data_IF_716441175890
#
_entry.id   IF_716441175890
#
_cell.length_a   1.000
_cell.length_b   1.000
_cell.length_c   1.000
_cell.angle_alpha   90.00
_cell.angle_beta   90.00
_cell.angle_gamma   90.00
#
_symmetry.space_group_name_H-M   'P 1'
#
loop_
_entity.id
_entity.type
_entity.pdbx_description
1 polymer ?
#
# COMPACT_ATOMS: atom_id res chain seq x y z
N UNK A 1 -13.44 -15.27 8.97
CA UNK A 1 -12.78 -14.94 7.94
C UNK A 1 -12.76 -13.98 7.33
N UNK A 2 -11.98 -13.06 7.12
CA UNK A 2 -12.26 -11.61 6.39
C UNK A 2 -11.58 -11.14 5.06
N UNK A 3 -10.65 -12.43 4.30
CA UNK A 3 -10.09 -12.56 3.61
C UNK A 3 -10.94 -12.64 2.20
N UNK A 4 -11.92 -13.41 2.21
CA UNK A 4 -13.06 -13.41 1.41
C UNK A 4 -13.96 -11.80 1.08
N UNK A 5 -13.56 -10.96 2.03
CA UNK A 5 -14.37 -9.87 2.08
C UNK A 5 -13.21 -8.80 0.77
N UNK A 6 -11.91 -8.86 0.71
CA UNK A 6 -10.98 -8.14 0.47
C UNK A 6 -10.64 -8.70 -0.78
N UNK A 7 -10.67 -10.67 -0.86
CA UNK A 7 -11.10 -10.73 -2.18
C UNK A 7 -12.13 -10.12 -3.43
N UNK A 8 -13.12 -9.98 -2.65
CA UNK A 8 -14.50 -9.92 -3.16
C UNK A 8 -14.46 -7.94 -3.53
N UNK A 9 -13.00 -7.48 -3.43
CA UNK A 9 -12.52 -6.04 -4.01
C UNK A 9 -13.77 -4.96 -2.87
N UNK A 10 -14.52 -6.17 -1.31
CA UNK A 10 -15.08 -4.76 -1.14
C UNK A 10 -14.25 -3.30 -0.22
N UNK A 11 -14.85 -2.31 -0.42
CA UNK A 11 -14.68 -0.88 -0.01
C UNK A 11 -14.37 -1.22 1.45
N UNK A 12 -13.36 -0.41 1.94
CA UNK A 12 -13.06 -0.55 3.69
C UNK A 12 -14.26 -0.23 4.11
N UNK A 13 -14.70 0.85 4.05
CA UNK A 13 -16.00 1.08 4.64
C UNK A 13 -17.35 0.31 4.88
N UNK A 14 -17.09 -0.70 4.11
CA UNK A 14 -18.11 -1.91 3.89
C UNK A 14 -18.25 -3.04 4.67
N UNK A 15 -16.40 -3.46 4.73
CA UNK A 15 -15.97 -3.97 5.62
C UNK A 15 -15.78 -3.25 7.65
N UNK A 16 -15.85 -2.78 7.09
CA UNK A 16 -16.19 -2.25 8.67
C UNK A 16 -17.65 -2.45 9.11
N UNK A 17 -18.71 -1.91 8.45
CA UNK A 17 -19.70 -2.01 8.67
C UNK A 17 -20.21 -4.13 8.95
N UNK A 18 -19.29 -4.36 8.07
CA UNK A 18 -19.69 -6.37 8.15
C UNK A 18 -19.03 -6.64 9.48
N UNK A 19 -17.79 -6.30 9.34
CA UNK A 19 -17.03 -6.94 10.70
C UNK A 19 -17.30 -6.03 12.23
N UNK A 20 -17.81 -4.89 12.01
CA UNK A 20 -18.33 -4.17 13.22
C UNK A 20 -16.99 -3.68 13.69
N UNK A 21 -16.10 -3.08 13.17
CA UNK A 21 -14.95 -2.75 13.54
C UNK A 21 -14.63 -1.31 13.31
N UNK A 22 -13.49 -0.67 13.87
CA UNK A 22 -13.18 0.67 13.57
C UNK A 22 -12.25 0.20 12.28
N UNK A 23 -12.12 1.37 11.22
CA UNK A 23 -11.42 1.49 9.96
C UNK A 23 -9.84 1.55 10.36
N UNK A 24 -9.26 1.55 11.31
CA UNK A 24 -7.79 1.70 11.60
C UNK A 24 -7.85 -0.01 11.77
N UNK A 25 -8.72 -0.86 12.20
CA UNK A 25 -8.64 -2.06 12.29
C UNK A 25 -8.63 -2.97 10.82
N UNK A 26 -9.61 -2.66 10.24
CA UNK A 26 -9.49 -3.15 8.69
C UNK A 26 -8.86 -3.00 8.11
N UNK A 27 -7.95 -1.69 7.70
CA UNK A 27 -6.75 -1.04 7.39
C UNK A 27 -5.71 -2.21 7.46
N UNK A 28 -5.67 -2.39 9.08
CA UNK A 28 -4.09 -3.23 10.07
C UNK A 28 -4.90 -4.76 8.99
N UNK A 29 -5.85 -5.53 8.71
CA UNK A 29 -5.88 -6.57 8.18
C UNK A 29 -5.87 -6.45 6.66
N UNK A 30 -6.27 -5.39 6.10
CA UNK A 30 -6.47 -5.48 4.26
C UNK A 30 -4.85 -5.15 4.27
N UNK A 31 -3.80 -4.53 4.92
CA UNK A 31 -2.30 -4.60 4.79
C UNK A 31 -1.47 -5.68 4.71
N UNK A 32 -2.28 -6.41 6.19
CA UNK A 32 -1.87 -7.81 6.48
C UNK A 32 -1.85 -8.91 5.29
N UNK A 33 -3.35 -8.63 4.35
CA UNK A 33 -4.04 -9.44 3.57
C UNK A 33 -2.76 -9.18 2.31
N UNK A 34 -2.58 -7.73 1.91
CA UNK A 34 -2.26 -7.51 0.47
C UNK A 34 -0.44 -7.88 0.91
N UNK A 35 0.03 -7.44 1.76
CA UNK A 35 1.34 -8.49 1.87
C UNK A 35 1.30 -9.97 1.80
N UNK A 36 0.25 -10.92 2.39
CA UNK A 36 0.33 -12.39 2.37
C UNK A 36 -0.05 -12.96 0.94
N UNK A 37 -1.00 -12.27 0.48
CA UNK A 37 -1.36 -12.55 -1.30
C UNK A 37 -0.22 -11.74 -2.25
N UNK A 38 0.24 -11.12 -1.41
CA UNK A 38 1.24 -9.79 -2.88
C UNK A 38 0.25 -9.31 -4.02
N UNK A 39 -0.56 -8.75 -3.35
CA UNK A 39 -1.51 -7.70 -4.08
C UNK A 39 -1.23 -6.47 -3.98
N UNK A 40 -0.86 -5.96 -5.34
CA UNK A 40 -0.47 -4.87 -5.62
C UNK A 40 -1.56 -3.77 -6.29
N UNK A 41 -2.61 -4.55 -6.46
CA UNK A 41 -3.71 -3.28 -7.30
C UNK A 41 -4.60 -3.37 -6.09
N UNK A 42 -4.89 -1.89 -5.58
CA UNK A 42 -5.28 -1.02 -4.81
C UNK A 42 -6.09 -0.28 -5.13
N UNK A 43 -6.97 -0.28 -5.97
CA UNK A 43 -7.71 0.51 -7.07
C UNK A 43 -8.96 0.38 -6.22
N UNK A 44 -9.47 -0.72 -5.69
CA UNK A 44 -11.03 -0.49 -4.79
C UNK A 44 -11.05 0.09 -3.67
N UNK A 45 -9.31 0.31 -2.87
CA UNK A 45 -9.99 0.78 -1.89
C UNK A 45 -8.51 2.11 -1.64
N UNK A 46 -8.18 2.55 -2.59
CA UNK A 46 -7.55 3.74 -2.63
C UNK A 46 -7.95 4.77 -4.51
N UNK A 47 -8.09 5.57 -4.60
CA UNK A 47 -8.50 6.36 -5.79
C UNK A 47 -6.95 6.33 -6.55
N UNK A 48 -6.96 6.38 -7.68
CA UNK A 48 -5.53 6.49 -8.18
C UNK A 48 -5.01 7.21 -8.55
N UNK A 49 -5.98 8.20 -8.54
CA UNK A 49 -5.37 9.90 -8.38
C UNK A 49 -4.41 10.37 -6.83
N UNK A 50 -4.92 9.65 -5.70
CA UNK A 50 -4.34 9.41 -4.60
C UNK A 50 -3.64 8.92 -4.45
N UNK A 51 -3.50 7.50 -5.36
CA UNK A 51 -2.24 6.52 -5.06
C UNK A 51 -1.17 7.36 -5.50
N UNK A 52 -1.13 7.82 -7.02
CA UNK A 52 0.01 8.75 -7.63
C UNK A 52 0.66 9.56 -7.26
N UNK A 53 -0.36 10.18 -6.37
CA UNK A 53 0.40 11.35 -5.33
C UNK A 53 0.98 10.80 -4.09
N UNK A 54 0.92 9.75 -3.82
CA UNK A 54 1.74 9.16 -2.53
C UNK A 54 2.31 8.52 -3.19
N UNK A 55 2.69 7.94 -3.90
CA UNK A 55 3.62 7.15 -5.06
C UNK A 55 4.97 8.18 -5.67
N UNK A 56 4.31 9.36 -5.95
CA UNK A 56 5.55 10.34 -5.95
C UNK A 56 6.09 11.14 -4.91
N UNK A 57 5.61 11.37 -3.76
CA UNK A 57 6.06 11.45 -2.19
C UNK A 57 6.68 10.48 -1.98
N UNK A 58 6.82 9.58 -2.31
CA UNK A 58 7.75 7.98 -1.96
C UNK A 58 8.92 7.88 -2.66
N UNK A 59 8.75 8.33 -4.16
CA UNK A 59 9.96 8.55 -4.67
C UNK A 59 10.75 9.61 -4.21
N UNK A 60 10.47 10.91 -3.75
CA UNK A 60 11.15 12.17 -3.13
C UNK A 60 11.91 11.66 -1.62
N UNK A 61 10.78 10.91 -0.70
CA UNK A 61 11.41 10.84 0.94
C UNK A 61 11.30 9.42 1.18
N UNK A 62 11.25 8.25 0.18
CA UNK A 62 11.31 6.47 0.16
C UNK A 62 9.80 6.49 0.68
N UNK A 63 9.91 4.74 0.84
CA UNK A 63 8.91 4.50 1.80
C UNK A 63 9.04 3.84 2.34
N UNK A 64 9.94 4.35 3.73
CA UNK A 64 10.73 3.75 5.37
C UNK A 64 9.74 4.64 6.07
N UNK A 65 9.33 5.71 6.42
CA UNK A 65 8.16 6.46 7.23
C UNK A 65 7.16 7.13 6.60
N UNK A 66 6.45 7.17 7.11
CA UNK A 66 4.89 7.43 6.82
C UNK A 66 4.61 9.11 7.09
N UNK A 67 5.36 9.52 8.30
CA UNK A 67 5.21 10.97 8.64
C UNK A 67 5.89 11.96 7.45
N UNK A 68 6.81 11.97 6.65
CA UNK A 68 7.53 12.58 5.75
C UNK A 68 6.64 12.61 4.32
N UNK A 69 5.66 11.65 4.28
CA UNK A 69 4.41 11.57 3.18
C UNK A 69 4.02 11.95 3.52
N UNK A 70 3.05 11.94 4.63
CA UNK A 70 1.84 12.43 5.39
C UNK A 70 2.38 14.70 5.71
N UNK A 71 3.51 14.71 5.80
CA UNK A 71 3.79 16.29 5.36
C UNK A 71 3.61 16.85 4.28
N UNK A 72 4.48 16.18 3.41
CA UNK A 72 4.72 16.41 2.25
C UNK A 72 3.16 16.45 1.29
N UNK A 73 1.86 15.62 1.87
CA UNK A 73 1.03 15.89 1.09
C UNK A 73 -0.27 16.90 1.51
N UNK A 74 0.69 17.92 2.73
CA UNK A 74 0.27 18.52 3.31
C UNK A 74 -1.05 18.01 4.23
N UNK A 75 -1.31 17.10 5.14
CA UNK A 75 -2.00 16.28 5.32
C UNK A 75 -4.01 15.92 4.76
N UNK A 76 -3.21 16.05 3.60
CA UNK A 76 -4.57 15.95 2.75
C UNK A 76 -4.95 14.32 2.67
N UNK A 77 -4.22 13.16 3.03
CA UNK A 77 -4.00 12.09 2.82
C UNK A 77 -4.19 11.15 4.31
N UNK A 78 -4.91 10.49 4.75
CA UNK A 78 -4.92 9.88 5.52
C UNK A 78 -3.71 8.71 6.24
N UNK A 79 -3.32 8.67 7.52
CA UNK A 79 -2.21 7.54 7.58
C UNK A 79 -2.59 6.47 7.25
N UNK A 80 -4.53 5.87 7.34
CA UNK A 80 -4.33 4.45 6.93
C UNK A 80 -4.26 4.51 5.61
N UNK A 81 -4.77 5.50 4.55
CA UNK A 81 -4.66 5.21 3.38
C UNK A 81 -3.03 5.49 2.94
N UNK A 82 -2.17 6.30 3.96
CA UNK A 82 -1.02 6.31 3.47
C UNK A 82 -0.13 4.48 3.40
N UNK A 83 -0.57 3.83 4.37
CA UNK A 83 -0.04 2.81 5.03
C UNK A 83 -0.48 1.79 3.56
N UNK A 84 -1.81 1.73 3.40
CA UNK A 84 -2.13 1.01 2.16
C UNK A 84 -1.16 1.00 1.04
N UNK A 85 -0.68 2.21 0.23
CA UNK A 85 -0.51 2.75 -0.73
C UNK A 85 1.39 2.19 -0.46
N UNK A 86 1.74 2.84 0.53
CA UNK A 86 3.20 1.79 0.53
C UNK A 86 3.46 1.09 0.87
N UNK A 87 2.18 -0.12 1.38
CA UNK A 87 2.48 -1.66 1.78
C UNK A 87 2.22 -1.88 0.06
N UNK A 88 1.54 -1.64 -1.03
CA UNK A 88 1.34 -2.03 -2.26
C UNK A 88 2.67 -1.54 -2.85
N UNK A 89 2.82 -0.44 -2.77
CA UNK A 89 4.15 -0.15 -3.48
C UNK A 89 5.43 -0.54 -2.72
N UNK A 90 5.88 -1.48 -1.73
CA UNK A 90 6.44 -2.03 -1.30
C UNK A 90 6.62 -3.35 -1.54
N UNK A 91 5.75 -4.13 -1.88
CA UNK A 91 4.85 -5.77 -2.44
C UNK A 91 5.77 -5.29 -3.88
N UNK A 92 5.69 -4.31 -4.78
CA UNK A 92 6.34 -4.40 -6.34
C UNK A 92 7.35 -3.96 -6.27
N UNK A 93 7.60 -2.79 -5.42
CA UNK A 93 9.45 -2.64 -5.31
C UNK A 93 10.29 -4.10 -4.52
N UNK A 94 9.91 -4.20 -3.35
CA UNK A 94 10.67 -5.08 -2.79
C UNK A 94 10.77 -6.73 -3.28
N UNK A 95 10.32 -6.89 -4.65
CA UNK A 95 10.81 -8.06 -5.08
C UNK A 95 12.46 -7.64 -5.99
N UNK A 96 12.63 -6.66 -5.81
CA UNK A 96 13.63 -5.84 -6.89
C UNK A 96 15.45 -5.74 -5.82
N UNK A 97 15.11 -6.00 -4.75
CA UNK A 97 16.56 -6.49 -3.86
C UNK A 97 17.21 -7.59 -3.98
N UNK A 98 16.86 -8.43 -4.97
CA UNK A 98 17.69 -9.25 -5.19
C UNK A 98 18.25 -9.75 -7.17
N UNK A 99 17.86 -8.69 -7.72
CA UNK A 99 17.90 -8.57 -9.07
C UNK A 99 18.76 -7.75 -10.12
N UNK A 100 19.03 -6.22 -9.13
CA UNK A 100 19.75 -5.29 -9.50
C UNK A 100 21.35 -5.54 -9.37
N UNK A 101 21.93 -6.87 -8.89
CA UNK A 101 23.33 -6.81 -8.65
C UNK A 101 24.09 -8.25 -10.18
N UNK A 102 23.28 -8.39 -10.60
CA UNK A 102 23.66 -9.93 -11.94
C UNK A 102 23.71 -9.33 -13.07
N UNK A 103 23.48 -7.96 -13.55
CA UNK A 103 23.35 -7.36 -14.67
C UNK A 103 24.59 -6.47 -14.81
N UNK A 104 25.98 -6.97 -14.95
CA UNK A 104 26.83 -6.16 -14.90
C UNK A 104 28.07 -6.57 -15.04
N UNK A 105 28.04 -7.86 -14.89
CA UNK A 105 29.36 -8.89 -14.65
C UNK A 105 30.08 -10.03 -16.17
N UNK A 106 28.70 -9.57 -17.57
CA UNK A 106 29.12 -10.23 -18.64
C UNK A 106 29.46 -9.19 -19.95
N UNK A 107 29.80 -8.29 -19.41
CA UNK A 107 30.62 -7.35 -20.60
C UNK A 107 31.86 -6.67 -20.49
N UNK A 108 33.19 -7.66 -20.11
CA UNK A 108 34.26 -6.72 -20.23
C UNK A 108 35.14 -8.65 -20.63
#
# INVERSE_FOLDING_TARGET
QYFDLFEQRVSVTDVCLQLDRAESTVVKYLVAWLQLHRVTDIDPWVAPETQQRVQEAMRIHGAQRLKPLFEHLEESVSYDTLRIVVTAWGIEHGGNSAESQAESAESE
#
